data_IF_918678348627
#
_entry.id   IF_918678348627
#
_cell.length_a   1.000
_cell.length_b   1.000
_cell.length_c   1.000
_cell.angle_alpha   90.00
_cell.angle_beta   90.00
_cell.angle_gamma   90.00
#
_symmetry.space_group_name_H-M   'P 1'
#
loop_
_entity.id
_entity.type
_entity.pdbx_description
1 polymer ?
#
# COMPACT_ATOMS: atom_id res chain seq x y z
N UNK A 1 23.36 -8.58 -19.06
CA UNK A 1 22.32 -9.40 -18.40
C UNK A 1 21.83 -7.99 -17.12
N UNK A 2 23.20 -8.07 -16.64
CA UNK A 2 23.38 -7.22 -15.69
C UNK A 2 22.70 -5.63 -15.41
N UNK A 3 22.76 -4.90 -16.42
CA UNK A 3 22.25 -3.77 -16.91
C UNK A 3 20.64 -4.14 -17.22
N UNK A 4 19.92 -4.71 -18.01
CA UNK A 4 18.65 -4.74 -17.84
C UNK A 4 17.63 -5.30 -16.79
N UNK A 5 18.64 -6.09 -15.57
CA UNK A 5 18.07 -6.32 -14.92
C UNK A 5 17.83 -4.83 -13.71
N UNK A 6 19.01 -4.00 -13.98
CA UNK A 6 19.20 -3.04 -13.47
C UNK A 6 17.94 -1.89 -13.70
N UNK A 7 17.39 -1.55 -15.00
CA UNK A 7 16.38 -0.69 -15.82
C UNK A 7 15.29 -1.56 -15.23
N UNK A 8 14.73 -2.78 -15.27
CA UNK A 8 13.38 -3.18 -14.75
C UNK A 8 13.66 -2.85 -12.97
N UNK A 9 14.48 -2.95 -12.67
CA UNK A 9 14.21 -2.66 -11.20
C UNK A 9 13.79 -1.71 -10.88
N UNK A 10 14.56 -0.81 -11.44
CA UNK A 10 14.72 0.93 -11.19
C UNK A 10 13.13 1.51 -11.64
N UNK A 11 12.71 1.03 -12.50
CA UNK A 11 11.35 1.16 -13.09
C UNK A 11 10.35 0.65 -12.36
N UNK A 12 10.53 -0.91 -12.01
CA UNK A 12 9.69 -1.44 -11.01
C UNK A 12 9.40 -0.48 -9.69
N UNK A 13 10.23 0.46 -9.15
CA UNK A 13 10.89 0.67 -7.82
C UNK A 13 10.05 2.01 -8.04
N UNK A 14 9.92 2.73 -9.09
CA UNK A 14 9.38 4.23 -9.46
C UNK A 14 8.42 4.25 -9.24
N UNK A 15 7.65 3.07 -10.52
CA UNK A 15 6.00 2.61 -10.55
C UNK A 15 5.42 2.65 -8.77
N UNK A 16 6.20 1.38 -8.37
CA UNK A 16 5.87 1.05 -6.53
C UNK A 16 5.46 2.65 -5.63
N UNK A 17 6.83 3.43 -6.09
CA UNK A 17 6.95 4.60 -5.36
C UNK A 17 5.45 5.53 -5.48
N UNK A 18 5.31 5.93 -6.96
CA UNK A 18 4.09 6.06 -7.26
C UNK A 18 2.81 5.98 -7.29
N UNK A 19 2.62 4.79 -7.26
CA UNK A 19 1.11 4.08 -6.91
C UNK A 19 1.06 4.15 -5.49
N UNK A 20 1.94 3.90 -4.43
CA UNK A 20 1.79 3.69 -2.81
C UNK A 20 1.95 5.42 -2.65
N UNK A 21 2.44 6.13 -3.37
CA UNK A 21 1.87 7.85 -2.86
C UNK A 21 0.93 8.24 -3.29
N UNK A 22 0.56 7.48 -4.62
CA UNK A 22 -1.02 8.14 -4.97
C UNK A 22 -2.25 7.35 -3.89
N UNK A 23 -1.79 6.06 -3.12
CA UNK A 23 -2.93 5.48 -2.23
C UNK A 23 -3.01 6.34 -0.86
N UNK A 24 -1.66 6.53 -0.46
CA UNK A 24 -1.65 7.29 0.76
C UNK A 24 -2.06 8.83 0.74
N UNK A 25 -1.83 9.32 -0.75
CA UNK A 25 -2.75 11.06 -0.40
C UNK A 25 -4.00 10.84 -0.89
N UNK A 26 -4.73 9.58 -1.74
CA UNK A 26 -5.67 9.45 -1.58
C UNK A 26 -6.72 9.49 -0.55
N UNK A 27 -6.17 8.64 0.19
CA UNK A 27 -6.57 8.27 1.71
C UNK A 27 -6.56 9.65 2.78
N UNK A 28 -5.32 10.39 2.72
CA UNK A 28 -5.18 11.21 3.89
C UNK A 28 -6.19 12.42 3.22
N UNK A 29 -6.62 12.31 1.47
CA UNK A 29 -7.41 13.59 1.39
C UNK A 29 -8.68 13.03 1.96
N UNK A 30 -8.91 12.08 1.85
CA UNK A 30 -10.33 11.51 2.77
C UNK A 30 -11.05 12.26 3.83
N UNK A 31 -11.83 13.08 3.36
CA UNK A 31 -12.80 13.86 4.78
C UNK A 31 -13.59 14.32 4.18
N UNK A 32 -14.85 13.83 4.80
CA UNK A 32 -16.34 14.73 4.54
C UNK A 32 -17.10 14.88 5.72
N UNK A 33 -17.51 16.13 5.90
CA UNK A 33 -18.22 16.46 7.37
C UNK A 33 -20.16 16.10 6.68
N UNK A 34 -20.67 15.64 7.66
CA UNK A 34 -22.06 15.61 7.35
C UNK A 34 -23.20 16.02 7.93
N UNK A 35 -24.05 16.60 8.10
CA UNK A 35 -24.93 17.19 9.10
C UNK A 35 -26.22 16.32 9.41
N UNK A 36 -26.06 15.13 10.31
CA UNK A 36 -26.88 14.11 10.72
C UNK A 36 -28.09 14.39 11.79
N UNK A 37 -29.50 14.25 11.43
CA UNK A 37 -30.34 15.55 12.94
C UNK A 37 -29.67 16.31 13.29
N UNK A 38 -28.98 17.13 12.85
CA UNK A 38 -28.93 18.52 13.26
C UNK A 38 -27.37 18.15 14.08
N UNK A 39 -26.58 17.73 14.36
CA UNK A 39 -25.37 17.30 14.66
C UNK A 39 -24.36 17.03 13.33
N UNK A 40 -23.50 18.03 13.42
CA UNK A 40 -22.04 17.69 12.08
C UNK A 40 -21.03 16.56 12.98
N UNK A 41 -21.26 15.79 11.87
CA UNK A 41 -20.87 14.01 12.06
C UNK A 41 -19.48 14.92 10.94
N UNK A 42 -18.11 14.66 11.87
CA UNK A 42 -17.06 15.17 10.57
C UNK A 42 -16.51 13.32 10.20
N UNK A 43 -16.38 12.63 9.44
CA UNK A 43 -15.57 11.67 8.69
C UNK A 43 -14.29 12.11 8.18
N UNK A 44 -13.57 11.48 9.12
CA UNK A 44 -11.65 11.62 8.98
C UNK A 44 -11.15 10.32 9.28
N UNK A 45 -10.21 10.32 8.09
CA UNK A 45 -8.95 9.34 7.73
C UNK A 45 -8.77 9.05 9.40
N UNK A 46 -8.02 10.09 10.15
CA UNK A 46 -7.32 10.20 11.57
C UNK A 46 -8.27 9.53 12.94
N UNK A 47 -9.99 9.26 12.41
CA UNK A 47 -10.67 8.95 13.90
C UNK A 47 -10.25 7.26 13.62
N UNK A 48 -9.85 6.27 12.43
CA UNK A 48 -9.83 5.05 12.16
C UNK A 48 -8.51 4.52 12.00
N UNK A 49 -7.82 3.81 13.26
CA UNK A 49 -6.76 3.47 13.02
C UNK A 49 -5.59 2.55 12.23
N UNK A 50 -6.84 1.96 11.56
CA UNK A 50 -6.39 1.28 10.23
C UNK A 50 -6.25 1.58 9.02
N UNK A 51 -7.21 3.10 9.10
CA UNK A 51 -6.66 3.89 7.67
C UNK A 51 -6.03 4.68 8.03
N UNK A 52 -4.75 5.21 9.39
CA UNK A 52 -3.59 5.73 9.88
C UNK A 52 -2.33 4.84 9.36
N UNK A 53 -2.23 3.28 10.05
CA UNK A 53 -1.56 2.58 9.50
C UNK A 53 -1.86 2.44 8.09
N UNK A 54 -2.51 2.24 6.89
CA UNK A 54 -2.69 2.28 5.79
C UNK A 54 -1.81 3.82 5.07
N UNK A 55 -1.67 4.83 5.89
CA UNK A 55 -1.38 6.21 5.35
C UNK A 55 -0.18 5.67 5.07
N UNK A 56 0.58 5.18 6.70
CA UNK A 56 1.83 5.64 6.77
C UNK A 56 2.74 4.06 6.48
N UNK A 57 2.50 3.30 6.03
CA UNK A 57 2.78 1.93 5.89
C UNK A 57 3.18 2.49 3.98
N UNK A 58 1.89 2.95 3.52
CA UNK A 58 2.41 2.96 1.89
C UNK A 58 2.64 4.48 2.17
N UNK A 59 3.31 5.51 2.93
CA UNK A 59 4.28 6.38 2.88
C UNK A 59 5.68 6.29 3.12
N UNK A 60 5.80 5.13 4.18
CA UNK A 60 7.06 4.26 4.27
C UNK A 60 7.64 3.52 3.12
N UNK A 61 6.59 2.88 2.43
CA UNK A 61 6.56 1.85 1.25
C UNK A 61 7.02 2.75 -0.17
N UNK A 62 6.87 3.94 -0.51
CA UNK A 62 7.36 5.33 -1.00
C UNK A 62 8.48 5.63 -0.80
N UNK A 63 9.06 6.25 0.45
CA UNK A 63 10.21 6.50 1.22
C UNK A 63 11.26 5.57 0.44
N UNK A 64 11.18 4.20 0.80
CA UNK A 64 11.79 2.99 1.00
C UNK A 64 11.95 2.91 -0.85
N UNK A 65 11.26 2.98 -1.28
CA UNK A 65 11.41 2.47 -3.27
C UNK A 65 12.51 3.55 -3.58
N UNK A 66 12.35 4.40 -3.18
CA UNK A 66 13.02 5.76 -3.50
C UNK A 66 14.96 5.25 -3.26
N UNK A 67 15.02 5.04 -1.79
CA UNK A 67 15.94 4.85 -1.32
C UNK A 67 16.93 3.88 -1.72
N UNK A 68 16.31 2.62 -2.10
CA UNK A 68 16.80 1.20 -2.50
C UNK A 68 16.90 1.78 -4.21
N UNK A 69 16.48 2.85 -4.93
CA UNK A 69 17.70 2.60 -6.47
C UNK A 69 18.55 3.54 -6.11
N UNK A 70 19.07 4.49 -4.78
CA UNK A 70 20.29 4.66 -4.54
C UNK A 70 21.30 3.77 -3.98
N UNK A 71 20.51 2.64 -4.27
CA UNK A 71 21.95 1.85 -3.73
C UNK A 71 22.45 1.08 -4.62
N UNK A 72 23.80 0.81 -4.43
CA UNK A 72 24.67 0.42 -6.04
C UNK A 72 24.61 -0.98 -6.10
N UNK A 73 24.09 -1.43 -7.27
CA UNK A 73 24.14 -3.16 -7.39
C UNK A 73 25.55 -3.84 -6.82
N UNK A 74 25.01 -4.93 -6.23
CA UNK A 74 26.58 -5.83 -5.69
C UNK A 74 27.21 -5.98 -4.49
N UNK A 75 26.66 -6.91 -3.81
CA UNK A 75 27.62 -7.05 -2.34
C UNK A 75 26.18 -7.74 -1.30
N UNK A 76 26.49 -7.59 -0.63
CA UNK A 76 25.71 -8.73 0.83
C UNK A 76 24.31 -8.31 0.80
N UNK A 77 24.68 -6.17 0.68
CA UNK A 77 23.61 -5.48 0.46
C UNK A 77 22.09 -6.10 -0.17
N UNK A 78 22.36 -7.24 -1.47
CA UNK A 78 21.38 -7.25 -2.32
C UNK A 78 20.23 -8.36 -1.63
N UNK A 79 21.05 -8.92 -0.55
CA UNK A 79 20.31 -9.71 0.26
C UNK A 79 19.33 -9.78 1.10
N UNK A 80 19.72 -8.34 1.88
CA UNK A 80 19.35 -7.56 2.69
C UNK A 80 17.94 -6.97 2.01
N UNK A 81 18.26 -6.28 0.83
CA UNK A 81 16.91 -5.77 0.07
C UNK A 81 15.89 -6.68 -0.40
N UNK A 82 16.24 -8.11 -0.63
CA UNK A 82 15.04 -8.66 -0.38
C UNK A 82 14.35 -9.07 0.61
N UNK A 83 15.09 -9.09 1.66
CA UNK A 83 14.42 -9.50 2.99
C UNK A 83 13.13 -8.28 3.11
N UNK A 84 13.77 -7.30 3.19
CA UNK A 84 12.90 -5.87 3.23
C UNK A 84 12.04 -5.27 2.58
N UNK A 85 11.99 -6.12 1.39
CA UNK A 85 10.79 -5.81 0.47
C UNK A 85 9.68 -7.06 0.84
N UNK A 86 10.64 -8.35 1.12
CA UNK A 86 9.45 -9.44 1.61
C UNK A 86 8.87 -8.28 2.82
N UNK A 87 9.32 -8.18 3.82
CA UNK A 87 8.91 -7.21 5.31
C UNK A 87 7.94 -6.27 4.73
N UNK A 88 8.13 -5.29 3.83
CA UNK A 88 7.48 -4.50 3.30
C UNK A 88 6.41 -4.23 2.66
N UNK A 89 6.39 -6.06 1.43
CA UNK A 89 5.48 -6.66 1.31
C UNK A 89 4.07 -6.85 2.09
N UNK A 90 4.76 -7.99 3.16
CA UNK A 90 3.68 -8.34 4.27
C UNK A 90 2.84 -7.09 4.87
N UNK A 91 4.04 -6.22 5.39
CA UNK A 91 2.96 -4.92 6.37
C UNK A 91 2.19 -3.81 5.06
N UNK A 92 2.33 -3.70 3.97
CA UNK A 92 1.22 -3.34 2.99
C UNK A 92 0.48 -4.12 2.84
N UNK A 93 0.41 -6.04 2.78
CA UNK A 93 -0.63 -6.42 2.99
C UNK A 93 -1.70 -6.51 4.21
N UNK A 94 -0.78 -6.33 5.39
CA UNK A 94 -1.38 -6.24 6.28
C UNK A 94 -1.80 -5.10 6.71
N UNK A 95 -2.06 -3.53 5.85
CA UNK A 95 -2.52 -2.63 5.66
C UNK A 95 -3.67 -2.37 4.91
N UNK A 96 -3.70 -3.37 3.90
CA UNK A 96 -4.97 -3.30 2.86
C UNK A 96 -6.00 -4.39 3.86
N UNK A 97 -5.31 -5.14 3.82
CA UNK A 97 -6.75 -6.00 4.85
C UNK A 97 -7.35 -5.93 5.70
N UNK A 98 -6.45 -5.14 6.91
CA UNK A 98 -6.97 -4.20 7.71
C UNK A 98 -8.24 -2.63 7.05
N UNK A 99 -7.84 -1.96 6.13
CA UNK A 99 -8.17 -0.95 6.31
C UNK A 99 -9.50 -1.97 5.33
N UNK A 100 -9.31 -2.98 4.88
CA UNK A 100 -10.53 -3.03 3.64
C UNK A 100 -11.64 -3.87 4.35
N UNK A 101 -11.37 -4.34 5.39
CA UNK A 101 -11.98 -5.09 7.00
C UNK A 101 -12.58 -3.64 7.79
N UNK A 102 -12.23 -2.89 7.80
CA UNK A 102 -12.96 -1.65 8.60
C UNK A 102 -13.95 -0.87 6.98
N UNK A 103 -13.12 -0.86 6.05
CA UNK A 103 -13.99 -0.42 5.05
C UNK A 103 -15.80 -0.90 4.57
N UNK A 104 -15.31 -2.38 4.69
CA UNK A 104 -16.74 -3.46 4.31
C UNK A 104 -17.20 -3.18 5.13
N UNK A 105 -17.44 -3.38 6.80
CA UNK A 105 -17.98 -3.16 7.63
C UNK A 105 -18.35 -1.62 7.79
N UNK A 106 -18.06 -0.34 7.18
CA UNK A 106 -18.34 1.05 6.94
C UNK A 106 -19.07 0.83 6.02
N UNK A 107 -19.24 0.02 5.03
CA UNK A 107 -20.30 -0.02 3.97
C UNK A 107 -21.46 -0.71 4.03
N UNK A 108 -21.68 -1.95 4.69
CA UNK A 108 -22.60 -3.26 4.90
C UNK A 108 -23.03 -2.91 6.19
N UNK A 109 -22.03 -2.21 7.14
CA UNK A 109 -22.52 -2.61 8.45
C UNK A 109 -22.08 -4.22 9.07
N UNK A 110 -22.73 -4.55 10.41
CA UNK A 110 -22.70 -5.57 10.93
C UNK A 110 -23.98 -5.59 11.54
N UNK A 111 -25.09 -5.99 11.94
CA UNK A 111 -26.23 -5.84 12.60
C UNK A 111 -25.90 -6.94 14.18
N UNK A 112 -25.06 -7.61 14.03
CA UNK A 112 -24.50 -8.71 15.27
C UNK A 112 -23.71 -8.39 15.92
N UNK A 113 -22.98 -7.57 15.52
CA UNK A 113 -22.27 -6.86 16.32
C UNK A 113 -22.36 -4.85 16.65
N UNK A 114 -23.70 -4.69 16.34
CA UNK A 114 -24.14 -3.23 16.58
C UNK A 114 -23.88 -2.36 15.27
N UNK A 115 -22.98 -2.93 14.48
CA UNK A 115 -22.34 -1.95 13.48
C UNK A 115 -23.28 -1.54 12.66
N UNK A 116 -23.57 0.22 12.38
CA UNK A 116 -24.82 0.40 11.00
C UNK A 116 -23.81 1.05 9.70
N UNK A 117 -24.35 0.65 9.08
CA UNK A 117 -23.94 1.26 7.60
C UNK A 117 -23.76 2.62 7.79
N UNK A 118 -22.43 3.18 7.49
CA UNK A 118 -21.65 4.55 7.08
C UNK A 118 -22.14 5.28 5.95
N UNK A 119 -21.51 4.67 4.91
CA UNK A 119 -21.28 4.89 3.83
C UNK A 119 -22.40 5.65 2.77
N UNK A 120 -23.86 4.96 3.29
CA UNK A 120 -25.38 5.26 2.74
C UNK A 120 -25.10 7.51 3.24
N UNK A 121 -24.45 7.82 4.35
CA UNK A 121 -24.37 9.28 4.42
C UNK A 121 -23.50 9.98 3.87
N UNK A 122 -22.02 9.50 3.99
CA UNK A 122 -21.07 10.05 3.41
C UNK A 122 -20.13 9.49 1.94
N UNK A 123 -20.98 9.50 1.14
CA UNK A 123 -20.46 8.50 -0.25
C UNK A 123 -19.33 9.33 -0.49
N UNK A 124 -19.18 10.55 -0.61
CA UNK A 124 -17.92 11.52 -1.34
C UNK A 124 -16.50 10.83 -0.38
N UNK A 125 -16.84 10.27 0.83
CA UNK A 125 -15.50 10.30 1.82
C UNK A 125 -15.61 8.39 1.38
N UNK A 126 -16.25 7.45 1.28
CA UNK A 126 -16.58 6.45 1.06
C UNK A 126 -15.80 5.73 0.02
N UNK A 127 -16.14 6.63 -1.00
CA UNK A 127 -15.68 6.12 -2.58
C UNK A 127 -14.15 6.41 -2.66
N UNK A 128 -13.54 7.86 -1.65
CA UNK A 128 -12.31 7.82 -1.71
C UNK A 128 -11.53 6.83 -0.95
N UNK A 129 -11.96 6.38 0.14
CA UNK A 129 -11.54 5.39 0.82
C UNK A 129 -11.20 4.34 -0.33
N UNK A 130 -12.53 3.76 -0.83
CA UNK A 130 -12.06 2.48 -1.72
C UNK A 130 -11.21 3.15 -3.09
N UNK A 131 -11.14 4.26 -3.42
CA UNK A 131 -10.25 4.64 -4.31
C UNK A 131 -8.53 3.79 -4.39
N UNK A 132 -8.58 4.54 -2.87
CA UNK A 132 -7.05 4.74 -2.25
C UNK A 132 -6.87 2.67 -1.80
N UNK A 133 -7.81 2.39 -1.43
CA UNK A 133 -7.98 0.98 -1.45
C UNK A 133 -7.37 -0.10 -2.82
N UNK A 134 -8.40 0.28 -3.74
CA UNK A 134 -7.34 -0.03 -5.15
C UNK A 134 -6.70 0.78 -5.29
N UNK A 135 -5.92 2.26 -5.34
CA UNK A 135 -4.49 2.37 -5.73
C UNK A 135 -3.21 1.45 -4.75
N UNK A 136 -3.55 1.21 -3.46
CA UNK A 136 -2.74 0.20 -2.53
C UNK A 136 -2.91 -0.98 -3.00
N UNK A 137 -3.83 -1.53 -3.64
CA UNK A 137 -4.18 -3.10 -3.86
C UNK A 137 -3.17 -3.52 -5.26
N UNK A 138 -3.05 -2.25 -6.08
CA UNK A 138 -2.00 -2.05 -7.29
C UNK A 138 -0.90 -1.75 -7.01
N UNK A 139 -0.31 -0.96 -6.00
CA UNK A 139 0.93 -1.09 -5.38
C UNK A 139 1.73 -2.68 -4.70
N UNK A 140 0.46 -3.09 -3.84
CA UNK A 140 0.86 -4.62 -3.75
C UNK A 140 1.23 -5.73 -4.69
N UNK A 141 0.49 -5.37 -5.75
CA UNK A 141 0.47 -6.47 -7.16
C UNK A 141 2.16 -5.82 -7.79
N UNK A 142 2.22 -4.58 -7.74
CA UNK A 142 4.06 -4.38 -8.03
C UNK A 142 5.10 -4.61 -7.13
N UNK A 143 4.49 -4.35 -5.87
CA UNK A 143 5.44 -5.04 -4.78
C UNK A 143 5.72 -6.81 -5.00
N UNK A 144 4.84 -7.16 -5.28
CA UNK A 144 4.70 -8.69 -5.50
C UNK A 144 6.24 -8.74 -6.61
N UNK A 145 5.07 -8.42 -7.97
CA UNK A 145 6.56 -7.94 -9.12
C UNK A 145 7.65 -7.92 -8.54
N UNK A 146 8.17 -7.10 -7.66
CA UNK A 146 9.68 -6.45 -7.32
C UNK A 146 10.22 -7.76 -6.57
N UNK A 147 9.91 -8.52 -5.97
CA UNK A 147 10.16 -9.31 -5.17
C UNK A 147 10.30 -10.50 -6.00
N UNK A 148 9.56 -11.12 -7.14
CA UNK A 148 10.01 -12.12 -8.17
C UNK A 148 10.77 -11.73 -8.96
N UNK A 149 10.96 -10.93 -9.44
CA UNK A 149 12.18 -10.27 -10.08
C UNK A 149 13.48 -9.83 -9.36
N UNK A 150 13.60 -9.84 -8.24
CA UNK A 150 14.65 -9.98 -7.40
C UNK A 150 14.97 -11.32 -6.72
N UNK A 151 14.05 -12.22 -6.57
CA UNK A 151 14.24 -13.88 -6.54
C UNK A 151 15.08 -14.22 -7.67
N UNK A 152 14.35 -13.80 -8.79
CA UNK A 152 15.23 -14.40 -9.88
C UNK A 152 16.55 -14.04 -10.19
N UNK A 153 17.00 -12.93 -9.70
CA UNK A 153 18.09 -12.28 -10.19
C UNK A 153 18.93 -12.32 -9.12
N UNK A 154 18.68 -13.13 -7.78
CA UNK A 154 19.57 -14.13 -6.91
C UNK A 154 19.57 -15.04 -7.28
N UNK A 155 18.58 -16.09 -7.78
CA UNK A 155 18.74 -17.67 -8.22
C UNK A 155 19.55 -17.24 -9.11
N UNK A 156 19.74 -16.48 -10.27
CA UNK A 156 20.64 -16.65 -11.23
C UNK A 156 22.03 -16.40 -10.64
N UNK A 157 22.41 -15.96 -10.12
CA UNK A 157 23.47 -15.59 -9.34
C UNK A 157 24.42 -16.91 -8.51
N UNK A 158 23.42 -17.54 -8.29
CA UNK A 158 23.97 -18.93 -7.24
C UNK A 158 24.29 -20.21 -8.27
N UNK A 159 23.53 -19.92 -9.53
CA UNK A 159 23.12 -21.44 -10.14
C UNK A 159 23.31 -20.66 -11.57
N UNK A 160 25.01 -20.14 -11.76
CA UNK A 160 25.14 -20.09 -13.29
C UNK A 160 24.71 -21.37 -13.97
N UNK A 161 23.86 -21.81 -14.57
CA UNK A 161 23.31 -23.02 -15.32
C UNK A 161 24.20 -22.78 -16.85
N UNK A 162 25.02 -24.04 -16.53
CA UNK A 162 26.00 -23.89 -18.15
C UNK A 162 25.17 -24.40 -19.45
#
# INVERSE_FOLDING_TARGET
MAKLHRLVSVVLRLVAAVTAAAAAIIMVTSRETTSLFGLEIEAKFSHIPSFIFFVVAYAVACVYSLLVILVPPGGAASRLVVMADVAMGMVLTGAVAATGAIAEVGRNGNEHAGWLPICEQVHGYCNQVMGALIAGFVALVVYFLIIMHSLHAVTDTMCPCH
#
